data_IF_122868746934
#
_entry.id   IF_122868746934
#
_cell.length_a   1.000
_cell.length_b   1.000
_cell.length_c   1.000
_cell.angle_alpha   90.00
_cell.angle_beta   90.00
_cell.angle_gamma   90.00
#
_symmetry.space_group_name_H-M   'P 1'
#
loop_
_entity.id
_entity.type
_entity.pdbx_description
1 polymer ?
#
# COMPACT_ATOMS: atom_id res chain seq x y z
N UNK A 1 9.88 -14.42 -4.30
CA UNK A 1 9.74 -13.71 -6.05
C UNK A 1 10.88 -13.25 -6.56
N UNK A 2 10.60 -13.16 -7.99
CA UNK A 2 11.77 -13.19 -8.60
C UNK A 2 11.12 -12.62 -10.10
N UNK A 3 12.04 -12.33 -11.38
CA UNK A 3 12.20 -11.51 -12.85
C UNK A 3 12.42 -10.22 -12.38
N UNK A 4 12.29 -9.97 -14.13
CA UNK A 4 12.58 -8.62 -14.14
C UNK A 4 11.81 -7.45 -13.51
N UNK A 5 10.74 -7.68 -13.52
CA UNK A 5 9.99 -6.56 -12.31
C UNK A 5 10.58 -6.40 -11.24
N UNK A 6 10.91 -7.49 -10.02
CA UNK A 6 11.73 -7.71 -8.89
C UNK A 6 12.78 -6.92 -8.94
N UNK A 7 13.26 -7.18 -9.73
CA UNK A 7 14.89 -6.59 -10.06
C UNK A 7 14.68 -5.21 -10.07
N UNK A 8 13.84 -4.37 -11.24
CA UNK A 8 13.53 -2.97 -11.23
C UNK A 8 12.70 -2.39 -10.12
N UNK A 9 12.64 -3.22 -8.86
CA UNK A 9 11.79 -2.49 -7.80
C UNK A 9 13.07 -2.00 -6.91
N UNK A 10 12.99 -0.76 -6.41
CA UNK A 10 13.68 -0.19 -4.92
C UNK A 10 13.63 -1.50 -3.90
N UNK A 11 14.77 -1.34 -2.93
CA UNK A 11 14.29 -1.62 -1.84
C UNK A 11 13.14 -2.06 -0.59
N UNK A 12 12.50 -0.59 -1.14
CA UNK A 12 11.08 -0.29 -0.59
C UNK A 12 10.08 -1.13 -1.78
N UNK A 13 9.95 -1.16 -2.93
CA UNK A 13 8.87 -1.87 -3.51
C UNK A 13 8.98 -3.36 -3.22
N UNK A 14 10.06 -4.03 -3.32
CA UNK A 14 10.22 -5.23 -2.34
C UNK A 14 10.04 -5.61 -1.01
N UNK A 15 9.89 -4.27 0.17
CA UNK A 15 9.74 -4.60 1.28
C UNK A 15 8.01 -4.66 1.52
N UNK A 16 7.67 -4.03 0.82
CA UNK A 16 6.22 -3.71 -0.29
C UNK A 16 6.01 -5.16 -0.31
N UNK A 17 5.64 -6.10 -1.37
CA UNK A 17 5.79 -7.17 -1.62
C UNK A 17 6.06 -8.40 -0.66
N UNK A 18 7.06 -8.88 -0.10
CA UNK A 18 7.34 -9.16 1.06
C UNK A 18 6.32 -9.51 2.36
N UNK A 19 5.92 -8.06 3.09
CA UNK A 19 4.91 -7.88 3.47
C UNK A 19 3.90 -7.99 3.59
N UNK A 20 3.22 -8.38 2.22
CA UNK A 20 1.87 -8.69 1.70
C UNK A 20 2.04 -10.13 1.49
N UNK A 21 3.09 -10.87 1.83
CA UNK A 21 3.14 -11.94 1.95
C UNK A 21 2.60 -13.25 2.50
N UNK A 22 2.24 -12.74 4.01
CA UNK A 22 1.61 -12.79 4.91
C UNK A 22 -0.50 -13.19 4.63
N UNK A 23 -0.63 -11.93 4.00
CA UNK A 23 -1.74 -12.08 3.58
C UNK A 23 -2.27 -12.86 2.43
N UNK A 24 -1.55 -13.46 1.67
CA UNK A 24 -1.76 -14.68 0.90
C UNK A 24 -1.71 -16.30 1.60
N UNK A 25 -1.05 -16.00 3.02
CA UNK A 25 -1.13 -17.30 3.98
C UNK A 25 0.44 -17.84 3.40
N UNK A 26 1.24 -17.47 3.03
CA UNK A 26 2.76 -17.31 2.99
C UNK A 26 3.47 -17.44 4.26
N UNK A 27 4.35 -18.08 4.49
CA UNK A 27 5.46 -18.27 5.77
C UNK A 27 6.20 -17.12 5.71
N UNK A 28 6.97 -17.01 4.81
CA UNK A 28 7.47 -15.85 4.72
C UNK A 28 7.39 -15.62 2.49
N UNK A 29 8.19 -14.15 2.74
CA UNK A 29 8.53 -13.89 1.57
C UNK A 29 10.18 -13.33 0.90
N UNK A 30 10.76 -14.01 0.12
CA UNK A 30 12.07 -13.78 0.06
C UNK A 30 12.30 -13.16 -1.22
N UNK A 31 13.47 -12.25 -1.51
CA UNK A 31 13.48 -11.91 -2.98
C UNK A 31 14.90 -11.98 -2.38
N UNK A 32 16.03 -12.37 -3.57
CA UNK A 32 17.53 -12.75 -3.61
C UNK A 32 18.00 -11.17 -3.42
N UNK A 33 19.07 -11.07 -2.50
CA UNK A 33 19.44 -9.57 -2.54
C UNK A 33 20.36 -9.43 -4.31
N UNK A 34 20.66 -7.96 -4.23
CA UNK A 34 21.34 -7.76 -5.61
C UNK A 34 22.01 -6.09 -5.44
N UNK A 35 22.68 -5.63 -6.35
CA UNK A 35 23.30 -4.58 -6.10
C UNK A 35 21.99 -3.35 -5.87
N UNK A 36 20.40 -3.16 -5.77
CA UNK A 36 19.76 -2.69 -5.11
C UNK A 36 19.51 -2.50 -3.58
N UNK A 37 19.82 -4.05 -3.29
CA UNK A 37 19.73 -4.42 -1.67
C UNK A 37 20.82 -3.66 -1.25
N UNK A 38 22.19 -4.03 -1.56
CA UNK A 38 23.66 -4.19 -0.73
C UNK A 38 24.02 -2.28 -1.10
N UNK A 39 23.32 -1.32 -2.20
CA UNK A 39 23.27 0.06 -1.59
C UNK A 39 22.23 0.54 -0.80
N UNK A 40 21.34 -0.75 -0.61
CA UNK A 40 20.21 0.64 0.09
C UNK A 40 20.92 0.23 1.81
N UNK A 41 21.63 -1.16 1.91
CA UNK A 41 22.16 -1.56 3.19
C UNK A 41 23.37 -0.44 3.79
N UNK A 42 24.24 -0.55 2.32
CA UNK A 42 25.69 1.17 2.19
C UNK A 42 25.69 1.69 3.18
N UNK A 43 26.73 2.08 4.40
CA UNK A 43 26.64 3.16 4.85
C UNK A 43 25.01 3.51 5.62
N UNK A 44 24.71 2.46 6.15
CA UNK A 44 22.90 2.61 7.40
C UNK A 44 24.19 2.67 8.92
N UNK A 45 23.80 3.09 9.89
CA UNK A 45 23.87 3.29 11.38
C UNK A 45 24.83 1.55 11.98
N UNK A 46 24.38 0.22 11.34
CA UNK A 46 24.41 -0.93 11.52
C UNK A 46 25.18 -2.07 10.16
N UNK A 47 25.24 -1.13 9.41
CA UNK A 47 25.80 -2.16 8.36
C UNK A 47 27.24 -2.45 8.53
N UNK A 48 28.17 -3.28 8.04
CA UNK A 48 29.26 -3.57 8.54
C UNK A 48 30.11 -2.51 6.73
N UNK A 49 31.07 -2.86 7.92
CA UNK A 49 32.43 -1.33 7.33
C UNK A 49 33.47 -2.25 7.01
N UNK A 50 33.95 -1.40 5.99
CA UNK A 50 35.75 -1.63 5.76
C UNK A 50 35.68 -3.50 5.33
N UNK A 51 36.74 -4.18 5.65
CA UNK A 51 36.74 -5.91 5.33
C UNK A 51 35.63 -6.15 5.62
N UNK A 52 34.71 -5.96 6.38
CA UNK A 52 33.71 -6.68 7.06
C UNK A 52 32.25 -6.52 5.87
N UNK A 53 32.60 -5.44 5.40
CA UNK A 53 31.65 -5.09 4.52
C UNK A 53 31.49 -5.70 3.11
N UNK A 54 32.98 -6.08 2.65
CA UNK A 54 33.45 -6.75 1.51
C UNK A 54 33.06 -8.56 1.99
N UNK A 55 33.72 -8.96 3.03
CA UNK A 55 33.35 -9.98 3.27
C UNK A 55 32.04 -10.85 3.44
N UNK A 56 30.82 -9.42 4.08
CA UNK A 56 29.45 -9.52 3.66
C UNK A 56 28.90 -9.21 2.73
N UNK A 57 29.53 -8.29 1.58
CA UNK A 57 29.22 -8.27 0.29
C UNK A 57 29.20 -9.96 -0.37
N UNK A 58 30.33 -10.59 -0.36
CA UNK A 58 30.72 -11.63 -0.57
C UNK A 58 30.24 -12.83 -0.59
N UNK A 59 29.71 -12.95 0.85
CA UNK A 59 28.41 -13.83 1.53
C UNK A 59 27.21 -13.66 0.96
N UNK A 60 26.99 -12.29 0.59
CA UNK A 60 25.45 -12.11 0.59
C UNK A 60 25.26 -12.42 -1.06
N UNK A 61 26.10 -11.91 -2.23
CA UNK A 61 26.05 -12.72 -3.88
C UNK A 61 26.05 -13.84 -3.50
N UNK A 62 25.89 -14.90 -2.38
CA UNK A 62 25.96 -16.33 -2.91
C UNK A 62 24.43 -16.26 -2.46
N UNK A 63 23.15 -15.89 -1.75
CA UNK A 63 22.39 -15.77 -1.04
C UNK A 63 21.26 -15.64 -2.34
N UNK A 64 21.01 -16.69 -3.28
CA UNK A 64 20.38 -16.77 -4.60
C UNK A 64 19.88 -18.11 -4.77
N UNK A 65 18.60 -18.47 -5.94
CA UNK A 65 18.30 -19.68 -5.94
C UNK A 65 19.74 -20.72 -6.76
N UNK A 66 20.06 -21.92 -6.42
CA UNK A 66 21.14 -22.30 -7.32
C UNK A 66 20.33 -22.39 -8.61
N UNK A 67 20.85 -22.75 -9.81
CA UNK A 67 20.52 -23.05 -11.35
C UNK A 67 20.14 -24.38 -11.38
N UNK A 68 18.90 -24.49 -11.58
CA UNK A 68 18.25 -25.84 -11.83
C UNK A 68 17.11 -25.88 -10.09
N UNK A 69 17.32 -24.84 -9.19
CA UNK A 69 16.97 -25.45 -8.76
C UNK A 69 15.15 -25.23 -8.64
N UNK A 70 14.37 -26.65 -8.00
CA UNK A 70 12.93 -27.13 -7.92
C UNK A 70 12.18 -25.94 -6.83
N UNK A 71 11.53 -25.78 -7.70
CA UNK A 71 10.22 -24.93 -6.98
C UNK A 71 8.82 -25.90 -7.01
N UNK A 72 7.79 -26.69 -6.27
CA UNK A 72 6.71 -27.21 -6.11
C UNK A 72 5.94 -26.22 -7.46
N UNK A 73 5.67 -25.16 -7.22
CA UNK A 73 4.85 -24.47 -7.96
C UNK A 73 5.40 -23.20 -8.25
N UNK A 74 5.37 -22.85 -9.68
CA UNK A 74 5.59 -21.64 -10.24
C UNK A 74 4.73 -21.04 -10.96
N UNK A 75 4.02 -19.54 -10.51
CA UNK A 75 3.30 -18.39 -10.84
C UNK A 75 3.78 -17.55 -11.50
N UNK A 76 3.39 -17.78 -12.75
CA UNK A 76 3.97 -16.37 -13.90
C UNK A 76 3.17 -15.10 -13.77
N UNK A 77 3.35 -14.39 -13.62
CA UNK A 77 2.64 -12.96 -13.19
C UNK A 77 3.71 -11.70 -14.64
N UNK A 78 2.19 -11.19 -15.60
CA UNK A 78 2.85 -9.98 -16.19
C UNK A 78 2.76 -8.84 -15.39
N UNK A 79 4.08 -8.38 -15.12
CA UNK A 79 3.33 -7.06 -14.45
C UNK A 79 3.30 -5.97 -15.28
N UNK A 80 3.40 -5.96 -16.53
CA UNK A 80 3.31 -4.90 -17.40
C UNK A 80 1.71 -4.36 -17.75
N UNK A 81 0.98 -6.10 -17.48
CA UNK A 81 -0.76 -5.64 -17.87
C UNK A 81 -0.84 -5.69 -16.50
N UNK A 82 -0.91 -5.12 -15.44
CA UNK A 82 -1.20 -4.96 -14.40
C UNK A 82 -2.24 -3.52 -14.36
N UNK A 83 -3.53 -3.53 -14.04
CA UNK A 83 -3.97 -2.42 -13.96
C UNK A 83 -3.86 -1.93 -12.83
N UNK A 84 -4.01 -0.16 -12.36
CA UNK A 84 -4.53 -0.05 -10.81
C UNK A 84 -5.89 -0.64 -10.05
N UNK A 85 -5.57 -1.04 -8.86
CA UNK A 85 -6.12 -1.81 -7.71
C UNK A 85 -6.65 -1.17 -6.96
N UNK A 86 -7.41 -1.18 -6.41
CA UNK A 86 -8.60 -0.87 -5.24
C UNK A 86 -9.48 -2.27 -4.71
N UNK A 87 -9.22 -2.21 -3.22
CA UNK A 87 -10.37 -3.47 -2.84
C UNK A 87 -11.48 -3.04 -2.57
N UNK A 88 -12.38 -3.47 -2.97
CA UNK A 88 -14.14 -3.33 -2.33
C UNK A 88 -14.79 -3.58 -0.86
N UNK A 89 -13.95 -5.22 -1.36
CA UNK A 89 -14.47 -5.78 0.44
C UNK A 89 -14.01 -5.40 1.23
N UNK A 90 -13.98 -6.60 2.57
CA UNK A 90 -13.44 -6.07 3.64
C UNK A 90 -12.58 -7.43 4.07
N UNK A 91 -11.44 -7.70 3.27
CA UNK A 91 -10.61 -8.71 2.73
C UNK A 91 -9.46 -7.90 1.69
N UNK A 92 -8.28 -8.33 1.91
CA UNK A 92 -7.03 -7.77 1.12
C UNK A 92 -7.26 -8.77 -0.24
N UNK A 93 -7.84 -9.61 -0.26
CA UNK A 93 -8.38 -10.75 -1.73
C UNK A 93 -9.50 -9.87 -2.40
N UNK A 94 -10.40 -9.08 -1.80
CA UNK A 94 -11.35 -8.87 -2.67
C UNK A 94 -10.79 -7.02 -3.48
N UNK A 95 -10.14 -7.22 -4.80
CA UNK A 95 -10.11 -6.39 -5.78
C UNK A 95 -10.68 -6.40 -6.75
N UNK A 96 -10.21 -5.42 -7.44
CA UNK A 96 -10.74 -5.06 -9.05
C UNK A 96 -9.89 -4.10 -9.61
N UNK A 97 -9.73 -3.80 -10.94
CA UNK A 97 -8.81 -2.73 -11.50
C UNK A 97 -10.13 -1.31 -11.10
N UNK A 98 -9.56 -0.26 -10.42
CA UNK A 98 -9.82 1.09 -10.17
C UNK A 98 -11.29 1.15 -11.55
N UNK A 99 -11.03 1.18 -12.48
CA UNK A 99 -11.91 1.20 -14.01
C UNK A 99 -12.90 0.20 -14.05
N UNK A 100 -12.75 -0.89 -12.96
CA UNK A 100 -14.15 -1.43 -13.48
C UNK A 100 -15.12 -1.56 -11.81
N UNK A 101 -16.30 -2.10 -12.04
CA UNK A 101 -17.36 -2.16 -10.85
C UNK A 101 -17.33 -3.32 -9.89
N UNK A 102 -17.81 -3.03 -8.69
CA UNK A 102 -18.36 -3.80 -7.69
C UNK A 102 -18.99 -5.15 -7.93
N UNK A 103 -17.69 -6.33 -7.80
CA UNK A 103 -18.36 -7.58 -8.18
C UNK A 103 -19.92 -7.87 -8.08
N UNK A 104 -20.50 -8.55 -8.45
CA UNK A 104 -21.91 -9.25 -8.18
C UNK A 104 -21.61 -10.78 -7.57
N UNK A 105 -22.28 -10.86 -6.38
CA UNK A 105 -22.11 -12.09 -5.48
C UNK A 105 -23.18 -13.19 -5.56
N UNK A 106 -23.98 -12.80 -6.66
CA UNK A 106 -24.86 -13.89 -6.86
C UNK A 106 -24.15 -14.68 -8.66
N UNK A 107 -23.62 -14.28 -8.75
CA UNK A 107 -22.54 -14.65 -9.95
C UNK A 107 -21.27 -15.90 -9.16
N UNK A 108 -21.23 -15.54 -7.86
CA UNK A 108 -20.48 -16.79 -7.20
C UNK A 108 -21.43 -18.19 -7.25
N UNK A 109 -20.22 -19.41 -7.81
CA UNK A 109 -21.28 -20.57 -7.59
C UNK A 109 -21.44 -21.20 -6.30
N UNK A 110 -20.06 -20.98 -5.20
CA UNK A 110 -19.81 -21.05 -4.33
C UNK A 110 -20.92 -20.68 -3.40
N UNK A 111 -21.59 -21.64 -2.31
CA UNK A 111 -22.78 -20.51 -1.84
C UNK A 111 -22.12 -19.64 -0.75
N UNK A 112 -20.79 -20.51 0.47
CA UNK A 112 -20.10 -19.83 1.09
C UNK A 112 -19.60 -18.71 0.68
N UNK A 113 -18.69 -19.20 -0.19
CA UNK A 113 -17.86 -17.23 -0.84
C UNK A 113 -19.36 -16.59 -1.38
N UNK A 114 -20.27 -16.68 -1.43
CA UNK A 114 -21.64 -15.60 -2.10
C UNK A 114 -21.45 -15.41 -1.43
N UNK A 115 -22.07 -16.29 0.31
CA UNK A 115 -22.75 -15.38 1.41
C UNK A 115 -21.59 -14.40 2.15
N UNK A 116 -20.67 -14.87 1.94
CA UNK A 116 -19.37 -14.30 2.52
C UNK A 116 -19.11 -12.29 2.01
N UNK A 117 -19.23 -12.71 0.25
CA UNK A 117 -19.12 -11.58 -0.11
C UNK A 117 -20.33 -10.67 0.04
N UNK A 118 -21.70 -10.81 0.35
CA UNK A 118 -22.60 -10.46 0.55
C UNK A 118 -22.63 -9.54 1.40
N UNK A 119 -21.86 -10.14 2.98
CA UNK A 119 -21.60 -9.88 4.13
C UNK A 119 -20.46 -8.72 3.74
N UNK A 120 -19.79 -8.76 3.35
CA UNK A 120 -18.55 -8.17 2.94
C UNK A 120 -19.35 -6.73 1.99
N UNK A 121 -20.16 -6.50 0.93
CA UNK A 121 -20.93 -5.94 0.17
C UNK A 121 -21.70 -5.20 1.45
N UNK A 122 -22.48 -5.73 2.42
CA UNK A 122 -23.32 -4.75 3.52
C UNK A 122 -22.62 -4.19 3.93
N UNK A 123 -21.60 -4.41 4.63
CA UNK A 123 -20.18 -3.55 5.55
C UNK A 123 -19.71 -2.81 4.89
N UNK A 124 -19.32 -3.00 3.72
CA UNK A 124 -18.97 -1.89 2.70
C UNK A 124 -19.80 -1.04 2.51
N UNK A 125 -20.91 -1.09 2.48
CA UNK A 125 -22.28 -0.14 2.07
C UNK A 125 -22.02 0.10 0.79
N UNK A 126 -21.94 -1.17 -0.50
CA UNK A 126 -21.60 -1.06 -1.94
C UNK A 126 -22.59 -1.62 -2.39
N UNK A 127 -23.45 -1.23 -3.44
CA UNK A 127 -24.23 -2.35 -4.38
C UNK A 127 -23.66 -2.83 -5.57
N UNK A 128 -23.70 -4.00 -5.88
CA UNK A 128 -22.92 -4.61 -7.40
C UNK A 128 -23.06 -3.95 -8.22
N UNK A 129 -22.27 -3.76 -9.46
CA UNK A 129 -22.25 -2.65 -10.28
C UNK A 129 -22.06 -1.75 -10.31
N UNK A 130 -21.55 -1.31 -8.94
CA UNK A 130 -21.06 0.79 -8.54
C UNK A 130 -19.96 0.77 -9.26
N UNK A 131 -19.24 1.28 -10.02
CA UNK A 131 -18.05 1.95 -10.62
C UNK A 131 -16.51 2.27 -9.18
N UNK A 132 -16.22 1.47 -9.13
CA UNK A 132 -15.13 2.09 -8.23
C UNK A 132 -14.49 3.18 -8.13
N UNK A 133 -14.68 4.28 -9.27
CA UNK A 133 -14.72 5.78 -9.36
C UNK A 133 -15.92 6.49 -9.13
N UNK A 134 -17.26 5.83 -8.70
CA UNK A 134 -18.24 6.68 -8.48
C UNK A 134 -18.35 6.63 -6.74
N UNK A 135 -17.50 5.77 -6.25
CA UNK A 135 -17.42 5.70 -4.62
C UNK A 135 -16.51 6.76 -4.55
N UNK A 136 -17.40 7.54 -3.67
CA UNK A 136 -16.94 8.99 -2.78
C UNK A 136 -16.38 7.99 -1.40
N UNK A 137 -15.42 9.03 -1.15
CA UNK A 137 -14.63 8.72 0.54
C UNK A 137 -14.93 9.97 1.10
N UNK A 138 -14.52 10.22 2.76
CA UNK A 138 -14.33 10.65 3.48
C UNK A 138 -13.30 11.02 4.06
N UNK A 139 -12.57 9.97 3.93
CA UNK A 139 -11.02 9.80 5.07
C UNK A 139 -9.84 9.23 3.92
N UNK A 140 -8.58 10.01 4.19
CA UNK A 140 -7.43 9.46 3.52
C UNK A 140 -6.28 8.93 4.80
N UNK A 141 -5.49 7.83 4.15
CA UNK A 141 -4.60 7.66 5.42
C UNK A 141 -3.59 6.98 4.20
N UNK A 142 -2.56 7.74 4.43
CA UNK A 142 -1.43 7.32 4.20
C UNK A 142 0.03 7.50 4.86
N UNK A 143 0.30 6.09 5.11
CA UNK A 143 1.20 5.81 6.04
C UNK A 143 1.00 4.01 6.20
N UNK A 144 2.30 3.90 7.04
CA UNK A 144 1.80 2.26 7.79
C UNK A 144 3.56 1.68 7.24
N UNK A 145 4.12 0.69 8.07
CA UNK A 145 5.07 -0.24 7.45
C UNK A 145 5.00 -1.18 6.62
N UNK A 146 3.94 -0.62 5.54
CA UNK A 146 3.92 -1.29 4.37
C UNK A 146 4.31 0.04 3.13
N UNK A 147 3.76 0.97 3.61
CA UNK A 147 3.49 2.03 2.43
C UNK A 147 3.51 3.67 3.62
N UNK A 148 4.75 4.09 4.12
CA UNK A 148 5.11 5.16 4.98
C UNK A 148 6.42 5.49 4.78
N UNK A 149 7.27 5.17 3.43
CA UNK A 149 8.63 5.47 3.49
C UNK A 149 9.03 6.34 2.70
N UNK A 150 10.45 6.92 2.45
CA UNK A 150 10.44 8.10 1.52
C UNK A 150 10.00 7.89 0.27
N UNK A 151 10.45 6.82 -0.40
CA UNK A 151 9.41 6.69 -1.95
C UNK A 151 8.24 7.03 -1.73
N UNK A 152 7.43 6.27 -1.12
CA UNK A 152 5.82 6.65 -1.04
C UNK A 152 5.55 8.26 -0.74
N UNK A 153 5.87 8.61 0.11
CA UNK A 153 5.89 10.45 0.03
C UNK A 153 6.16 11.04 -0.63
N UNK A 154 7.28 10.72 -1.57
CA UNK A 154 7.59 11.42 -3.09
C UNK A 154 6.46 11.27 -3.99
N UNK A 155 6.24 9.80 -4.33
CA UNK A 155 5.29 9.54 -5.33
C UNK A 155 3.83 10.75 -4.87
N UNK A 156 3.56 10.47 -3.40
CA UNK A 156 2.60 11.49 -3.19
C UNK A 156 2.90 12.61 -2.95
N UNK A 157 4.05 13.49 -2.89
CA UNK A 157 4.37 14.90 -3.10
C UNK A 157 4.03 15.34 -4.66
N UNK A 158 4.69 14.31 -5.36
CA UNK A 158 4.29 14.44 -7.01
C UNK A 158 2.77 14.87 -7.13
N UNK A 159 2.03 13.62 -6.24
CA UNK A 159 0.39 13.80 -7.34
C UNK A 159 -0.27 15.46 -6.73
N UNK A 160 0.31 15.83 -5.14
CA UNK A 160 -0.55 16.71 -4.73
C UNK A 160 0.04 18.05 -4.60
N UNK A 161 1.04 18.65 -5.20
CA UNK A 161 1.69 19.47 -5.24
C UNK A 161 0.87 20.85 -6.42
N UNK A 162 1.11 21.49 -5.85
CA UNK A 162 0.04 23.07 -6.01
C UNK A 162 -1.59 22.24 -6.42
N UNK A 163 -1.91 21.46 -5.90
CA UNK A 163 -3.20 21.15 -5.57
C UNK A 163 -4.06 20.79 -4.15
N UNK A 164 -5.27 21.09 -3.72
CA UNK A 164 -6.13 20.79 -2.28
C UNK A 164 -6.82 19.68 -2.05
N UNK A 165 -6.45 19.04 -1.07
CA UNK A 165 -7.56 18.16 -0.53
C UNK A 165 -8.87 18.54 -0.64
N UNK A 166 -9.66 18.08 -1.07
CA UNK A 166 -11.53 17.95 -1.00
C UNK A 166 -11.46 18.49 -0.12
N UNK A 167 -12.82 19.82 0.18
CA UNK A 167 -13.27 20.38 1.30
C UNK A 167 -14.03 19.02 1.77
N UNK A 168 -14.75 17.91 1.23
CA UNK A 168 -15.53 16.88 2.41
C UNK A 168 -14.74 15.75 2.56
N UNK A 169 -13.27 15.55 2.57
CA UNK A 169 -12.23 15.07 2.83
C UNK A 169 -11.26 14.92 4.21
N UNK A 170 -11.12 14.40 5.12
CA UNK A 170 -10.42 14.72 5.87
C UNK A 170 -8.54 13.90 5.40
N UNK A 171 -7.85 14.38 5.18
CA UNK A 171 -6.49 13.33 4.62
C UNK A 171 -5.28 13.74 5.53
N UNK A 172 -4.46 12.55 6.36
CA UNK A 172 -3.55 12.46 6.95
C UNK A 172 -2.12 11.60 6.09
N UNK A 173 -1.20 12.48 6.91
CA UNK A 173 0.05 11.18 6.46
C UNK A 173 0.85 11.00 7.68
N UNK A 174 1.03 9.46 8.21
CA UNK A 174 1.58 9.47 8.84
C UNK A 174 3.27 8.77 8.40
N UNK A 175 4.26 8.99 8.69
CA UNK A 175 5.50 8.62 8.78
C UNK A 175 6.13 7.47 9.07
N UNK A 176 6.89 6.28 7.82
CA UNK A 176 6.86 4.70 8.75
C UNK A 176 8.10 5.06 9.83
N UNK A 177 8.53 5.92 9.84
CA UNK A 177 10.04 6.14 10.82
C UNK A 177 10.09 7.77 11.38
N UNK A 178 10.96 7.35 12.20
CA UNK A 178 11.18 8.75 12.96
C UNK A 178 12.43 9.39 11.51
N UNK A 179 13.32 8.41 11.04
CA UNK A 179 13.98 8.55 10.18
C UNK A 179 13.51 9.02 8.71
N UNK A 180 12.66 8.65 8.31
CA UNK A 180 11.59 8.49 7.34
C UNK A 180 11.14 10.28 7.06
N UNK A 181 10.33 10.70 8.63
CA UNK A 181 9.72 11.84 9.01
C UNK A 181 11.12 13.03 8.51
N UNK A 182 12.42 12.85 9.00
CA UNK A 182 13.14 13.81 9.11
C UNK A 182 13.63 14.12 7.75
N UNK A 183 13.76 13.05 7.06
CA UNK A 183 14.25 13.09 5.72
C UNK A 183 12.89 13.47 4.88
N UNK A 184 12.05 12.88 5.26
CA UNK A 184 10.74 14.35 4.04
C UNK A 184 10.85 15.57 4.86
N UNK A 185 11.10 16.35 5.59
CA UNK A 185 11.07 17.41 6.07
C UNK A 185 12.55 17.93 5.58
N UNK A 186 13.41 17.50 5.82
CA UNK A 186 14.77 18.04 4.86
C UNK A 186 14.32 18.20 3.56
N UNK A 187 13.78 16.98 2.76
CA UNK A 187 13.20 17.47 1.80
C UNK A 187 11.89 18.38 1.17
N UNK A 188 11.57 18.98 2.22
CA UNK A 188 10.66 19.77 2.07
C UNK A 188 9.06 19.21 1.31
N UNK A 189 9.44 18.13 1.66
CA UNK A 189 7.93 17.12 1.21
C UNK A 189 6.84 17.70 1.80
N UNK A 190 7.13 17.31 3.55
CA UNK A 190 5.93 18.31 4.65
C UNK A 190 5.28 19.49 4.34
N UNK A 191 5.99 20.25 3.71
CA UNK A 191 5.18 21.63 3.22
C UNK A 191 4.47 21.36 2.31
N UNK A 192 4.68 20.51 1.02
CA UNK A 192 3.87 20.29 0.10
C UNK A 192 2.70 19.66 0.72
N UNK A 193 2.87 18.72 1.57
CA UNK A 193 1.38 18.03 1.99
C UNK A 193 1.07 18.89 3.12
N UNK A 194 1.13 19.89 3.86
CA UNK A 194 0.56 20.44 4.61
C UNK A 194 -0.01 21.79 3.78
N UNK A 195 0.35 21.95 2.70
CA UNK A 195 0.07 22.99 1.67
C UNK A 195 -1.34 22.61 1.32
N UNK A 196 -0.80 21.40 0.74
CA UNK A 196 -2.57 20.65 -0.03
C UNK A 196 -3.48 20.19 1.11
N UNK A 197 -3.13 20.42 2.30
CA UNK A 197 -4.09 20.38 3.46
C UNK A 197 -4.42 18.92 3.84
N UNK A 198 -3.09 18.05 4.12
CA UNK A 198 -3.04 16.76 4.35
C UNK A 198 -2.46 17.19 6.15
N UNK A 199 -2.76 16.54 7.03
CA UNK A 199 -2.46 16.41 8.54
C UNK A 199 -1.03 15.78 8.36
N UNK A 200 -0.30 16.76 8.91
CA UNK A 200 1.38 15.87 8.78
C UNK A 200 1.60 15.56 10.13
N UNK A 201 1.62 14.04 10.07
CA UNK A 201 1.55 13.48 11.61
C UNK A 201 2.99 12.80 12.27
N UNK A 202 3.14 12.45 13.48
CA UNK A 202 4.52 11.97 13.88
C UNK A 202 4.05 10.31 13.50
N UNK A 203 5.35 9.82 13.52
CA UNK A 203 5.60 8.38 12.59
C UNK A 203 5.21 7.22 13.84
N UNK A 204 4.35 6.22 14.04
CA UNK A 204 3.23 5.63 14.34
C UNK A 204 2.60 4.43 13.82
N UNK A 205 2.14 3.70 14.23
CA UNK A 205 1.21 2.39 13.23
C UNK A 205 -0.04 3.18 13.08
N UNK A 206 -0.66 4.23 14.06
CA UNK A 206 -1.79 5.39 13.70
C UNK A 206 -2.80 4.46 13.20
N UNK A 207 -3.70 4.92 12.06
CA UNK A 207 -5.00 4.35 11.73
C UNK A 207 -4.37 3.20 11.13
N UNK A 208 -3.53 2.70 10.49
CA UNK A 208 -2.98 1.58 10.07
C UNK A 208 -3.67 -0.10 11.30
N UNK A 209 -3.27 0.20 12.71
CA UNK A 209 -3.73 -0.61 13.77
C UNK A 209 -4.66 -0.23 14.26
N UNK A 210 -5.13 1.05 14.22
CA UNK A 210 -6.30 2.00 14.41
C UNK A 210 -6.15 1.93 16.34
N UNK A 211 -5.39 1.91 17.16
CA UNK A 211 -4.61 1.78 18.25
C UNK A 211 -4.81 3.22 19.03
N UNK A 212 -4.67 4.47 18.53
CA UNK A 212 -4.71 5.61 19.37
C UNK A 212 -5.99 6.33 18.69
N UNK A 213 -6.42 7.71 18.48
CA UNK A 213 -7.44 8.27 18.12
C UNK A 213 -7.24 8.51 17.06
N UNK A 214 -6.54 7.71 15.65
CA UNK A 214 -7.05 7.95 14.63
C UNK A 214 -7.83 6.54 14.32
N UNK A 215 -9.12 6.95 14.06
CA UNK A 215 -9.93 5.71 13.58
C UNK A 215 -11.20 6.64 12.83
N UNK A 216 -11.40 5.44 11.99
CA UNK A 216 -12.67 5.89 11.79
C UNK A 216 -13.80 5.77 12.23
N UNK A 217 -15.27 6.81 12.08
CA UNK A 217 -16.13 6.65 12.92
C UNK A 217 -17.11 5.64 12.01
N UNK A 218 -18.04 4.87 12.53
CA UNK A 218 -18.99 3.91 12.19
C UNK A 218 -19.74 5.00 10.56
N UNK A 219 -19.28 3.81 9.57
CA UNK A 219 -19.58 4.08 8.02
C UNK A 219 -18.97 5.06 7.48
N UNK A 220 -17.85 5.73 7.72
CA UNK A 220 -16.85 6.61 7.51
C UNK A 220 -15.91 5.68 6.29
N UNK A 221 -15.95 6.07 5.36
CA UNK A 221 -14.92 5.46 3.99
C UNK A 221 -13.98 5.72 4.03
N UNK A 222 -12.27 5.40 3.77
CA UNK A 222 -11.16 5.52 3.84
C UNK A 222 -10.69 4.63 2.49
N UNK A 223 -10.00 5.92 1.82
CA UNK A 223 -8.85 5.43 1.17
C UNK A 223 -7.58 5.25 1.69
N UNK A 224 -7.10 4.01 2.15
CA UNK A 224 -6.20 3.31 3.02
C UNK A 224 -4.80 3.09 2.48
N UNK A 225 -3.72 3.67 2.86
CA UNK A 225 -2.59 2.40 2.07
C UNK A 225 -1.50 1.70 3.48
N UNK A 226 -2.82 0.90 3.84
CA UNK A 226 -2.93 0.42 4.83
C UNK A 226 -2.36 -1.31 3.89
N UNK A 227 -1.85 -2.61 4.90
CA UNK A 227 -1.92 -3.77 3.93
C UNK A 227 -2.98 -4.72 4.18
N UNK A 228 -4.10 -3.98 5.52
CA UNK A 228 -5.32 -5.27 5.99
C UNK A 228 -6.67 -4.19 5.70
N UNK A 229 -8.05 -4.37 5.39
CA UNK A 229 -8.74 -3.96 5.51
C UNK A 229 -10.14 -4.42 6.17
N UNK A 230 -9.93 -5.33 7.00
CA UNK A 230 -10.77 -6.38 8.16
C UNK A 230 -11.64 -5.39 8.82
N UNK A 231 -12.83 -5.83 8.85
CA UNK A 231 -14.00 -5.36 9.55
C UNK A 231 -13.32 -5.13 11.33
N UNK A 232 -13.79 -3.75 11.23
CA UNK A 232 -12.95 -3.05 12.45
C UNK A 232 -11.56 -2.47 12.49
N UNK A 233 -10.64 -2.97 11.50
CA UNK A 233 -9.51 -3.12 11.80
C UNK A 233 -9.16 -1.57 12.08
N UNK A 234 -9.49 -0.59 11.14
CA UNK A 234 -9.29 0.89 11.37
C UNK A 234 -10.31 1.34 12.56
N UNK A 235 -11.47 1.18 12.86
CA UNK A 235 -12.30 1.69 13.60
C UNK A 235 -13.78 0.93 13.08
N UNK A 236 -14.16 1.02 14.51
CA UNK A 236 -15.98 -0.05 14.55
C UNK A 236 -16.62 0.64 13.39
N UNK A 237 -16.98 -0.13 12.60
CA UNK A 237 -17.65 0.06 11.42
C UNK A 237 -17.40 0.91 10.22
N UNK A 238 -15.95 1.06 10.62
CA UNK A 238 -15.12 2.16 9.28
C UNK A 238 -15.47 0.77 8.29
N UNK A 239 -15.26 1.87 6.78
CA UNK A 239 -15.08 1.21 5.90
C UNK A 239 -13.88 1.53 4.89
N UNK A 240 -12.94 0.80 5.21
CA UNK A 240 -11.50 0.89 4.43
C UNK A 240 -11.09 0.41 2.68
N UNK A 241 -10.83 0.60 2.36
CA UNK A 241 -10.52 0.61 1.09
C UNK A 241 -8.75 0.32 0.68
N UNK A 242 -7.98 -1.03 0.58
CA UNK A 242 -6.81 -0.51 0.36
C UNK A 242 -6.68 -0.37 -1.37
N UNK A 243 -5.20 0.86 -1.17
CA UNK A 243 -4.89 1.66 -1.92
C UNK A 243 -3.41 1.91 -1.90
N UNK A 244 -2.64 2.01 -3.11
CA UNK A 244 -0.90 2.81 -3.19
C UNK A 244 -1.06 4.21 -2.80
N UNK A 245 -0.41 4.73 -2.46
CA UNK A 245 0.26 6.00 -2.17
C UNK A 245 -0.21 7.12 -2.99
N UNK A 246 -0.69 6.72 -4.11
CA UNK A 246 -0.11 7.59 -5.44
C UNK A 246 -1.82 7.73 -5.78
N UNK A 247 -2.46 6.22 -5.07
CA UNK A 247 -3.94 6.64 -5.27
C UNK A 247 -4.84 7.14 -4.84
N UNK A 248 -4.31 7.03 -3.34
CA UNK A 248 -4.50 7.77 -2.08
C UNK A 248 -4.61 9.06 -1.75
N UNK A 249 -3.58 9.79 -2.35
CA UNK A 249 -3.17 10.88 -2.84
C UNK A 249 -4.70 11.48 -3.63
N UNK A 250 -4.60 10.92 -5.11
CA UNK A 250 -5.33 11.84 -5.89
C UNK A 250 -6.89 11.51 -5.51
N UNK A 251 -6.99 10.14 -4.77
CA UNK A 251 -8.87 10.40 -4.38
C UNK A 251 -8.72 10.92 -3.03
N UNK A 252 -7.73 11.84 -2.70
CA UNK A 252 -7.62 12.81 -1.46
C UNK A 252 -8.33 14.59 -2.15
N UNK A 253 -7.57 14.44 -3.59
CA UNK A 253 -7.87 15.58 -3.56
C UNK A 253 -9.61 15.47 -4.87
N UNK A 254 -9.69 14.34 -5.12
CA UNK A 254 -10.97 14.59 -5.95
C UNK A 254 -11.89 13.66 -5.34
N UNK A 255 -12.15 13.76 -4.16
CA UNK A 255 -13.26 13.09 -2.81
C UNK A 255 -13.74 11.94 -3.09
N UNK A 256 -13.34 11.49 -4.09
CA UNK A 256 -13.69 9.92 -4.45
C UNK A 256 -12.29 8.93 -5.11
N UNK A 257 -12.43 7.79 -5.26
CA UNK A 257 -11.37 6.92 -6.19
C UNK A 257 -11.38 7.57 -7.48
N UNK A 258 -10.57 7.36 -8.22
CA UNK A 258 -10.20 7.58 -9.84
C UNK A 258 -8.99 6.98 -10.31
N UNK A 259 -8.64 6.65 -11.75
CA UNK A 259 -7.87 6.21 -12.60
C UNK A 259 -6.84 7.25 -12.67
N UNK A 260 -5.75 6.48 -11.73
CA UNK A 260 -4.43 7.17 -11.49
C UNK A 260 -3.25 7.27 -12.34
N UNK A 261 -4.16 6.72 -13.31
CA UNK A 261 -3.08 7.14 -14.92
C UNK A 261 -3.32 8.46 -15.22
N UNK A 262 -4.52 8.78 -14.87
CA UNK A 262 -4.67 10.21 -15.56
C UNK A 262 -4.29 11.41 -14.66
N UNK A 263 -3.47 11.27 -13.13
CA UNK A 263 -3.15 11.74 -12.11
C UNK A 263 -1.66 12.17 -11.98
N UNK A 264 -0.35 11.51 -13.36
CA UNK A 264 1.00 11.64 -13.76
C UNK A 264 0.91 13.09 -13.68
#
# INVERSE_FOLDING_TARGET
>A
YAGSTIRALSMEGRMTICNMSIEGGARAGLIAPDETTFRYIEGRPRAPKGEAWEAALAYWRTLRSDEGAHFDRVVRLDAGNLPPIVSWGSSPEDVVSVTATVPDPDAILDENKRASKKRALDYMGLAPGTKMTDIAIDRVFIGSCTNGRIEDLRAVAKVVEGRKVAATVSAMIVPGSGLVKHQAEEEGLDRIFLDAGFDWREPGCSMCLGMNEDRLSPYERCASTSNRNFEGRQGFKGRTHLVSPAMAAAAAIAGRFVDIREWR
#
